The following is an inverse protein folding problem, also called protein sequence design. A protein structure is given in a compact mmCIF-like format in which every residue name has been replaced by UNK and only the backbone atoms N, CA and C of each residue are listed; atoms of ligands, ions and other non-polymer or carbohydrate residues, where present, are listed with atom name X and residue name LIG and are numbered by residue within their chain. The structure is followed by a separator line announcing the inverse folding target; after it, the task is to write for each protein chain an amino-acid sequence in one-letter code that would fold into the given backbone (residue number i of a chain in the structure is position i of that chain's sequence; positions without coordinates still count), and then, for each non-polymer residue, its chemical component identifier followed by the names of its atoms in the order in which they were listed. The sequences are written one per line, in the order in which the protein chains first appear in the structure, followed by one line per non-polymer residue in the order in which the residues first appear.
data_IF_007292805947
#
_entry.id   IF_007292805947
#
_cell.length_a   1.000
_cell.length_b   1.000
_cell.length_c   1.000
_cell.angle_alpha   90.00
_cell.angle_beta   90.00
_cell.angle_gamma   90.00
#
_symmetry.space_group_name_H-M   'P 1'
#
loop_
_entity.id
_entity.type
_entity.pdbx_description
1 polymer ?
#
# COMPACT_ATOMS: atom_id res chain seq x y z
N UNK A 1 -12.11 -6.08 27.42
CA UNK A 1 -12.67 -5.07 26.25
C UNK A 1 -11.90 -5.07 24.79
N UNK A 2 -12.13 -5.31 23.78
CA UNK A 2 -11.02 -5.55 22.64
C UNK A 2 -10.90 -4.18 22.12
N UNK A 3 -9.38 -3.72 21.52
CA UNK A 3 -9.05 -2.98 20.95
C UNK A 3 -8.30 -3.19 18.98
N UNK A 4 -8.97 -3.16 18.30
CA UNK A 4 -8.66 -3.34 16.97
C UNK A 4 -7.54 -2.72 16.14
N UNK A 5 -6.63 -2.79 16.19
CA UNK A 5 -5.97 -1.73 15.18
C UNK A 5 -6.03 -2.38 13.47
N UNK A 6 -6.58 -1.18 12.95
CA UNK A 6 -7.18 -1.23 11.55
C UNK A 6 -6.52 0.26 10.27
N UNK A 7 -6.24 -0.76 9.72
CA UNK A 7 -5.48 0.52 8.80
C UNK A 7 -6.00 0.66 7.30
N UNK A 8 -6.33 1.60 6.65
CA UNK A 8 -6.56 1.73 5.20
C UNK A 8 -5.44 0.64 3.97
N UNK A 9 -6.46 0.15 3.19
CA UNK A 9 -5.84 -1.03 2.37
C UNK A 9 -6.32 0.03 0.84
N UNK A 10 -5.34 0.89 0.77
CA UNK A 10 -5.44 1.72 -0.54
C UNK A 10 -4.39 1.55 -0.98
N UNK A 11 -4.64 0.58 -2.46
CA UNK A 11 -3.59 0.00 -3.39
C UNK A 11 -3.35 1.15 -4.75
N UNK A 12 -2.70 1.97 -5.25
CA UNK A 12 -2.22 2.81 -6.38
C UNK A 12 -1.18 1.81 -7.18
N UNK A 13 -1.11 1.80 -8.41
CA UNK A 13 -0.35 1.62 -9.65
C UNK A 13 0.24 2.77 -10.54
N UNK A 14 1.18 2.73 -10.43
CA UNK A 14 1.66 3.66 -11.42
C UNK A 14 2.80 3.44 -12.48
N UNK A 15 2.59 3.23 -13.56
CA UNK A 15 3.91 2.84 -14.74
C UNK A 15 4.45 4.41 -15.16
N UNK A 16 5.71 3.67 -15.16
CA UNK A 16 6.90 5.15 -15.22
C UNK A 16 7.48 4.21 -16.98
N UNK A 17 8.26 5.20 -17.29
CA UNK A 17 9.55 4.89 -18.57
C UNK A 17 10.74 5.55 -18.16
N UNK A 18 11.92 4.50 -18.28
CA UNK A 18 13.19 4.90 -17.80
C UNK A 18 14.14 4.42 -18.49
N UNK A 19 15.04 5.18 -18.42
CA UNK A 19 16.46 4.46 -19.25
C UNK A 19 17.17 3.32 -18.69
N UNK A 20 17.17 3.15 -17.71
CA UNK A 20 17.54 2.07 -16.36
C UNK A 20 16.76 1.78 -15.00
N UNK A 21 17.25 0.81 -14.28
CA UNK A 21 16.37 0.54 -13.54
C UNK A 21 16.63 1.66 -12.45
N UNK A 22 17.56 1.83 -12.23
CA UNK A 22 18.01 3.38 -11.17
C UNK A 22 16.99 4.70 -11.26
N UNK A 23 16.71 4.58 -12.66
CA UNK A 23 16.13 5.70 -13.03
C UNK A 23 14.51 5.55 -12.92
N UNK A 24 13.89 4.50 -13.40
CA UNK A 24 12.62 4.10 -13.07
C UNK A 24 12.27 3.64 -11.66
N UNK A 25 13.17 3.30 -10.74
CA UNK A 25 12.99 3.45 -9.38
C UNK A 25 13.30 4.64 -8.76
N UNK A 26 13.73 5.78 -9.00
CA UNK A 26 13.70 6.94 -8.90
C UNK A 26 12.32 8.01 -8.92
N UNK A 27 12.03 7.62 -10.58
CA UNK A 27 10.58 8.35 -11.09
C UNK A 27 9.78 7.79 -10.13
N UNK A 28 9.98 6.04 -9.46
CA UNK A 28 9.00 5.55 -8.55
C UNK A 28 8.59 6.14 -7.19
N UNK A 29 9.52 6.14 -6.96
CA UNK A 29 9.84 6.50 -5.56
C UNK A 29 9.41 8.10 -5.48
N UNK A 30 10.00 8.72 -6.27
CA UNK A 30 9.66 10.20 -6.22
C UNK A 30 7.72 10.62 -6.61
N UNK A 31 7.32 9.64 -7.42
CA UNK A 31 5.42 9.90 -7.34
C UNK A 31 5.07 8.72 -5.82
N UNK A 32 5.59 8.61 -4.77
CA UNK A 32 5.32 7.88 -3.65
C UNK A 32 5.30 9.09 -2.99
N UNK A 33 3.61 9.24 -2.85
CA UNK A 33 3.32 10.33 -1.61
C UNK A 33 3.54 9.99 -0.12
N UNK A 34 4.14 10.70 0.81
CA UNK A 34 3.93 10.76 1.74
C UNK A 34 3.19 9.90 2.54
N UNK A 35 2.79 8.52 3.55
CA UNK A 35 2.62 7.66 3.75
C UNK A 35 2.18 6.71 3.05
N UNK A 36 2.48 6.81 2.15
CA UNK A 36 2.22 5.23 1.15
C UNK A 36 3.91 4.38 0.91
N UNK A 37 3.82 3.51 0.64
CA UNK A 37 5.26 2.61 0.75
C UNK A 37 4.80 1.98 -0.53
N UNK A 38 5.98 1.78 -1.20
CA UNK A 38 6.04 1.27 -2.64
C UNK A 38 6.68 -0.26 -2.34
N UNK A 39 5.30 -1.31 -2.62
CA UNK A 39 5.24 -2.80 -2.17
C UNK A 39 5.85 -3.51 -3.62
N UNK A 40 5.81 -3.30 -4.68
CA UNK A 40 5.91 -3.98 -5.98
C UNK A 40 6.51 -3.32 -7.01
N UNK A 41 7.22 -3.68 -7.89
CA UNK A 41 7.61 -2.65 -9.02
C UNK A 41 8.17 -3.41 -10.48
N UNK A 42 7.16 -4.37 -10.34
CA UNK A 42 7.43 -5.41 -11.32
C UNK A 42 7.93 -4.47 -12.80
N UNK A 43 9.46 -4.70 -13.28
CA UNK A 43 9.61 -3.93 -14.81
C UNK A 43 9.90 -5.02 -15.47
N UNK A 44 9.61 -4.30 -16.94
CA UNK A 44 9.30 -4.72 -18.40
C UNK A 44 10.42 -3.69 -19.54
N UNK A 45 10.89 -4.99 -19.88
CA UNK A 45 11.44 -3.79 -21.30
C UNK A 45 10.58 -4.21 -22.34
N UNK A 46 10.75 -2.90 -23.02
CA UNK A 46 9.67 -2.52 -24.31
C UNK A 46 10.58 -2.94 -25.09
N UNK A 47 9.94 -4.21 -25.70
CA UNK A 47 10.21 -4.73 -27.09
C UNK A 47 10.56 -3.54 -28.42
N UNK A 48 12.16 -3.54 -29.20
CA UNK A 48 12.44 -2.95 -29.79
C UNK A 48 12.74 -1.41 -29.01
N UNK A 49 13.09 -1.25 -28.08
CA UNK A 49 13.80 0.09 -27.03
C UNK A 49 15.13 -0.23 -26.18
N UNK A 50 15.56 0.51 -25.72
CA UNK A 50 16.36 0.51 -24.46
C UNK A 50 15.83 1.00 -23.24
N UNK A 51 14.43 1.18 -23.67
CA UNK A 51 13.62 2.04 -22.68
C UNK A 51 13.04 0.80 -21.51
N UNK A 52 13.09 1.01 -20.21
CA UNK A 52 12.26 0.39 -19.39
C UNK A 52 11.19 0.48 -18.60
N UNK A 53 10.01 -0.20 -19.03
CA UNK A 53 8.78 0.34 -18.01
C UNK A 53 8.87 0.05 -16.72
N UNK A 54 8.50 0.36 -15.53
CA UNK A 54 8.41 0.16 -14.19
C UNK A 54 6.78 -0.27 -14.19
N UNK A 55 6.12 -1.07 -13.38
CA UNK A 55 4.52 -0.46 -12.95
C UNK A 55 4.83 -0.73 -11.69
N UNK A 56 5.01 0.34 -10.87
CA UNK A 56 5.40 0.39 -9.29
C UNK A 56 3.64 0.27 -8.94
N UNK A 57 3.62 -0.54 -7.93
CA UNK A 57 2.65 -0.92 -7.00
C UNK A 57 2.61 -0.46 -5.71
N UNK A 58 1.92 1.27 -5.24
CA UNK A 58 2.18 1.47 -3.81
C UNK A 58 0.89 1.14 -2.92
N UNK A 59 0.96 0.71 -1.41
CA UNK A 59 0.19 1.15 -0.45
C UNK A 59 -0.23 1.55 0.03
N UNK A 60 -0.96 2.36 0.90
CA UNK A 60 -1.01 3.40 1.58
C UNK A 60 -1.01 2.48 3.00
N UNK A 61 0.11 3.28 3.92
CA UNK A 61 0.75 2.43 5.51
C UNK A 61 0.06 3.62 6.12
N UNK A 62 -0.17 4.75 5.78
CA UNK A 62 -0.50 5.90 7.00
C UNK A 62 -1.98 6.06 7.00
N UNK A 63 -2.39 5.97 8.72
CA UNK A 63 -3.45 6.76 8.92
C UNK A 63 -4.22 5.28 9.90
N UNK A 64 -3.41 4.67 10.48
CA UNK A 64 -3.92 3.56 11.90
C UNK A 64 -4.71 4.41 12.42
N UNK A 65 -5.83 3.24 12.76
CA UNK A 65 -6.81 4.27 13.71
C UNK A 65 -7.03 2.81 14.86
N UNK A 66 -7.80 3.15 16.01
CA UNK A 66 -8.25 2.29 16.76
C UNK A 66 -9.43 2.11 16.77
N UNK A 67 -10.29 0.76 16.82
CA UNK A 67 -11.76 0.74 17.11
C UNK A 67 -11.58 -0.11 18.31
N UNK A 68 -12.06 0.24 19.13
CA UNK A 68 -12.94 -0.54 20.66
C UNK A 68 -14.42 -1.51 20.39
N UNK A 69 -14.32 -2.17 21.00
CA UNK A 69 -15.52 -2.85 20.72
C UNK A 69 -15.55 -4.48 22.03
N UNK A 70 -16.43 -4.85 22.65
CA UNK A 70 -16.52 -6.06 23.27
C UNK A 70 -16.44 -7.40 23.24
N UNK A 71 -17.09 -7.55 21.13
CA UNK A 71 -17.00 -8.87 20.68
C UNK A 71 -15.43 -8.75 19.70
N UNK A 72 -15.09 -9.44 19.29
CA UNK A 72 -14.92 -10.45 17.88
C UNK A 72 -15.08 -9.52 16.90
N UNK A 73 -16.65 -10.00 17.03
CA UNK A 73 -17.41 -9.83 15.76
C UNK A 73 -18.04 -8.40 15.61
N UNK A 74 -17.80 -7.42 16.45
CA UNK A 74 -18.17 -6.02 16.58
C UNK A 74 -16.84 -5.36 16.05
N UNK A 75 -15.72 -5.95 15.97
CA UNK A 75 -14.47 -5.16 15.28
C UNK A 75 -14.02 -5.29 14.16
N UNK A 76 -14.72 -6.45 13.73
CA UNK A 76 -14.75 -6.50 12.79
C UNK A 76 -15.81 -6.14 11.60
N UNK A 77 -17.24 -5.75 12.20
CA UNK A 77 -18.29 -4.76 11.83
C UNK A 77 -17.33 -3.50 11.71
N UNK A 78 -16.96 -3.20 12.43
CA UNK A 78 -16.62 -1.63 12.74
C UNK A 78 -15.25 -1.28 11.74
N UNK A 79 -14.79 -2.40 10.85
CA UNK A 79 -13.85 -2.26 9.86
C UNK A 79 -14.38 -1.62 8.88
N UNK A 80 -14.35 -0.35 8.25
CA UNK A 80 -15.05 -0.25 6.94
C UNK A 80 -14.42 -0.93 5.92
N UNK A 81 -15.31 -0.62 4.75
CA UNK A 81 -14.69 -1.21 3.14
C UNK A 81 -13.18 -0.68 3.02
N UNK A 82 -12.32 -1.02 2.34
CA UNK A 82 -11.22 -0.76 2.50
C UNK A 82 -10.22 -0.48 3.00
N UNK A 83 -10.39 -1.21 4.00
CA UNK A 83 -9.63 -0.99 5.62
C UNK A 83 -9.61 -2.62 5.83
N UNK A 84 -8.57 -3.29 7.02
CA UNK A 84 -8.06 -4.20 7.20
C UNK A 84 -7.82 -4.29 8.67
N UNK A 85 -8.18 -4.74 9.37
CA UNK A 85 -7.77 -5.72 10.95
C UNK A 85 -6.14 -5.64 10.56
N UNK A 86 -5.55 -5.07 11.29
CA UNK A 86 -3.79 -5.76 11.66
C UNK A 86 -3.84 -6.89 12.68
N UNK A 87 -4.41 -5.79 13.97
CA UNK A 87 -4.08 -6.53 15.30
C UNK A 87 -5.46 -6.47 16.49
N UNK A 88 -5.67 -7.30 16.85
CA UNK A 88 -6.67 -6.90 18.35
C UNK A 88 -6.22 -7.65 19.58
N UNK A 89 -6.19 -6.83 20.87
CA UNK A 89 -5.69 -6.95 22.21
C UNK A 89 -6.99 -6.94 22.65
N UNK A 90 -6.54 -7.92 23.64
CA UNK A 90 -7.67 -7.90 24.84
C UNK A 90 -7.30 -7.47 25.91
N UNK A 91 -7.67 -6.18 26.76
CA UNK A 91 -7.50 -6.21 28.59
C UNK A 91 -8.23 -6.65 29.05
#
# INVERSE_FOLDING_TARGET
MLTGLIRPVETRTITVEGDSLADVHAKLTAQVPAGWELTAAPVSMVKGSTLIKATGTMERRDGVREIEADTMGQVEALVPDGWRLLSVRAY
#
